data_IF_586904907801
#
_entry.id   IF_586904907801
#
_cell.length_a   1.000
_cell.length_b   1.000
_cell.length_c   1.000
_cell.angle_alpha   90.00
_cell.angle_beta   90.00
_cell.angle_gamma   90.00
#
_symmetry.space_group_name_H-M   'P 1'
#
loop_
_entity.id
_entity.type
_entity.pdbx_description
1 polymer ?
#
# COMPACT_ATOMS: atom_id res chain seq x y z
N UNK A 1 19.64 2.06 -21.45
CA UNK A 1 19.25 2.40 -20.37
C UNK A 1 19.04 0.93 -19.50
N UNK A 2 19.76 0.66 -18.21
CA UNK A 2 19.25 -0.55 -17.61
C UNK A 2 17.94 -1.14 -16.97
N UNK A 3 17.28 -2.19 -17.39
CA UNK A 3 15.88 -2.09 -16.53
C UNK A 3 15.76 -1.42 -15.80
N UNK A 4 15.84 -1.69 -14.54
CA UNK A 4 15.88 -0.59 -13.30
C UNK A 4 16.10 0.56 -13.58
N UNK A 5 16.51 1.31 -14.66
CA UNK A 5 16.45 2.43 -14.88
C UNK A 5 15.45 3.02 -15.21
N UNK A 6 14.98 2.25 -16.34
CA UNK A 6 13.48 2.33 -16.88
C UNK A 6 12.20 2.48 -16.06
N UNK A 7 12.35 1.24 -15.37
CA UNK A 7 11.54 0.76 -13.90
C UNK A 7 11.30 2.13 -12.65
N UNK A 8 12.43 2.59 -12.90
CA UNK A 8 12.10 3.81 -11.82
C UNK A 8 11.70 5.32 -12.51
N UNK A 9 12.04 5.10 -13.77
CA UNK A 9 11.29 6.35 -14.55
C UNK A 9 9.52 6.05 -15.02
N UNK A 10 9.29 4.73 -15.29
CA UNK A 10 7.95 4.70 -14.40
C UNK A 10 7.41 4.48 -12.99
N UNK A 11 8.21 4.32 -12.44
CA UNK A 11 7.82 4.66 -10.77
C UNK A 11 7.76 6.22 -10.55
N UNK A 12 8.80 7.12 -11.13
CA UNK A 12 8.82 8.47 -11.21
C UNK A 12 7.57 9.25 -11.83
N UNK A 13 7.00 8.74 -12.96
CA UNK A 13 5.94 8.95 -13.48
C UNK A 13 4.53 8.27 -12.75
N UNK A 14 4.54 7.23 -12.06
CA UNK A 14 3.07 7.23 -11.51
C UNK A 14 2.93 7.30 -9.93
N UNK A 15 4.10 6.84 -8.93
CA UNK A 15 4.44 7.77 -8.13
C UNK A 15 4.06 9.05 -7.63
N UNK A 16 5.04 9.64 -8.43
CA UNK A 16 5.08 11.29 -8.60
C UNK A 16 3.34 11.64 -8.61
N UNK A 17 2.71 11.38 -9.92
CA UNK A 17 1.79 12.15 -10.20
C UNK A 17 0.75 11.31 -8.86
N UNK A 18 0.93 10.14 -8.81
CA UNK A 18 -0.36 9.57 -7.46
C UNK A 18 -0.38 10.37 -6.32
N UNK A 19 1.03 10.80 -5.89
CA UNK A 19 1.12 11.39 -4.37
C UNK A 19 1.04 13.22 -4.97
N UNK A 20 1.87 13.45 -6.00
CA UNK A 20 1.55 14.92 -6.47
C UNK A 20 0.50 15.89 -6.33
N UNK A 21 -0.47 14.60 -7.42
CA UNK A 21 -2.15 15.28 -7.21
C UNK A 21 -2.59 14.90 -6.09
N UNK A 22 -2.32 14.44 -5.55
CA UNK A 22 -3.10 14.38 -3.98
C UNK A 22 -2.80 15.36 -2.57
N UNK A 23 -1.77 16.14 -3.19
CA UNK A 23 -1.50 16.86 -2.08
C UNK A 23 -2.62 17.95 -2.13
N UNK A 24 -3.05 18.58 -0.73
CA UNK A 24 -3.92 19.51 -0.49
C UNK A 24 -3.93 20.67 -1.28
N UNK A 25 -2.96 21.85 -1.56
CA UNK A 25 -3.03 22.64 -2.53
C UNK A 25 -3.22 22.26 -3.72
N UNK A 26 -2.84 21.06 -4.39
CA UNK A 26 -3.13 20.53 -5.66
C UNK A 26 -4.77 20.09 -6.09
N UNK A 27 -4.93 19.34 -5.14
CA UNK A 27 -6.39 18.50 -4.93
C UNK A 27 -7.12 19.55 -4.94
N UNK A 28 -6.83 20.96 -3.96
CA UNK A 28 -8.04 21.82 -3.60
C UNK A 28 -8.28 22.42 -5.31
N UNK A 29 -7.21 23.10 -5.67
CA UNK A 29 -7.46 23.48 -7.34
C UNK A 29 -7.80 23.01 -8.33
N UNK A 30 -7.51 21.79 -8.41
CA UNK A 30 -8.27 20.73 -9.25
C UNK A 30 -9.96 20.48 -8.85
N UNK A 31 -10.21 20.14 -7.20
CA UNK A 31 -11.74 19.93 -7.84
C UNK A 31 -12.09 20.91 -7.58
N UNK A 32 -11.74 22.66 -7.20
CA UNK A 32 -12.33 23.62 -7.37
C UNK A 32 -12.49 24.18 -9.29
N UNK A 33 -11.83 23.43 -9.71
CA UNK A 33 -11.97 23.59 -11.49
C UNK A 33 -12.87 22.35 -12.06
N UNK A 34 -12.68 21.25 -11.26
CA UNK A 34 -13.82 20.05 -12.23
C UNK A 34 -14.55 19.36 -11.47
N UNK A 35 -14.78 20.23 -9.83
CA UNK A 35 -15.71 19.32 -8.67
C UNK A 35 -15.39 18.26 -8.67
N UNK A 36 -15.37 17.76 -7.41
CA UNK A 36 -14.98 16.34 -6.81
C UNK A 36 -14.89 15.12 -7.33
N UNK A 37 -16.15 14.64 -8.41
CA UNK A 37 -16.39 13.69 -9.47
C UNK A 37 -15.47 14.01 -10.62
N UNK A 38 -15.34 14.83 -10.76
CA UNK A 38 -14.17 15.24 -12.21
C UNK A 38 -12.55 14.83 -11.59
N UNK A 39 -12.86 15.45 -10.69
CA UNK A 39 -11.18 15.23 -9.92
C UNK A 39 -10.57 13.67 -9.64
N UNK A 40 -11.57 13.19 -9.28
CA UNK A 40 -11.72 11.34 -8.82
C UNK A 40 -11.86 10.17 -10.05
N UNK A 41 -12.52 10.74 -11.34
CA UNK A 41 -12.74 10.27 -12.25
C UNK A 41 -10.99 10.61 -12.99
N UNK A 42 -10.61 11.81 -13.19
CA UNK A 42 -9.26 12.34 -14.01
C UNK A 42 -8.17 11.12 -13.05
N UNK A 43 -8.02 12.17 -12.07
CA UNK A 43 -6.91 11.06 -11.06
C UNK A 43 -6.85 9.45 -11.20
N UNK A 44 -7.72 8.85 -10.86
CA UNK A 44 -8.20 7.56 -10.98
C UNK A 44 -7.20 6.87 -12.24
N UNK A 45 -8.36 7.69 -13.87
CA UNK A 45 -7.82 6.99 -14.81
C UNK A 45 -6.05 7.74 -15.26
N UNK A 46 -5.77 8.27 -14.63
CA UNK A 46 -4.03 8.78 -14.59
C UNK A 46 -3.50 7.65 -13.92
N UNK A 47 -3.67 7.80 -12.67
CA UNK A 47 -3.36 6.34 -11.85
C UNK A 47 -3.50 5.06 -12.53
N UNK A 48 -4.47 4.81 -12.74
CA UNK A 48 -4.83 3.50 -13.54
C UNK A 48 -3.73 3.47 -14.46
N UNK A 49 -3.92 4.21 -15.49
CA UNK A 49 -2.84 4.13 -17.10
C UNK A 49 -1.20 4.01 -16.35
N UNK A 50 -0.60 4.99 -15.51
CA UNK A 50 0.61 4.71 -15.30
C UNK A 50 1.08 3.40 -14.43
N UNK A 51 -0.07 3.18 -13.74
CA UNK A 51 0.87 1.90 -13.03
C UNK A 51 0.40 0.52 -14.01
N UNK A 52 -0.42 0.66 -14.77
CA UNK A 52 -0.24 -0.44 -15.94
C UNK A 52 0.80 -0.57 -16.59
N UNK A 53 1.08 0.87 -17.21
CA UNK A 53 2.15 0.65 -17.81
C UNK A 53 3.48 0.68 -16.93
N UNK A 54 3.46 0.70 -15.61
CA UNK A 54 4.97 0.33 -14.92
C UNK A 54 4.76 -1.17 -14.81
N UNK A 55 3.33 -2.01 -13.99
CA UNK A 55 3.16 -3.57 -14.32
C UNK A 55 3.34 -3.79 -15.89
N UNK A 56 2.55 -3.85 -16.57
CA UNK A 56 3.27 -4.16 -18.34
C UNK A 56 5.05 -4.45 -18.71
N UNK A 57 5.32 -3.18 -17.97
CA UNK A 57 7.13 -3.32 -18.51
C UNK A 57 7.36 -4.21 -17.75
N UNK A 58 7.39 -3.87 -16.27
CA UNK A 58 7.87 -5.16 -15.59
C UNK A 58 7.70 -6.39 -15.67
N UNK A 59 6.56 -7.13 -15.88
CA UNK A 59 6.38 -8.41 -16.93
C UNK A 59 6.74 -8.39 -17.52
N UNK A 60 7.21 -7.75 -18.53
CA UNK A 60 8.13 -8.39 -19.74
C UNK A 60 9.16 -8.51 -19.63
N UNK A 61 9.81 -7.41 -18.79
CA UNK A 61 11.38 -7.09 -18.38
C UNK A 61 11.67 -8.06 -17.00
N UNK A 62 11.03 -8.84 -16.41
CA UNK A 62 11.03 -9.56 -15.12
C UNK A 62 12.15 -10.15 -14.88
N UNK A 63 12.88 -10.92 -16.19
CA UNK A 63 13.32 -11.85 -16.08
C UNK A 63 14.84 -11.62 -16.63
N UNK A 64 15.02 -10.10 -17.16
CA UNK A 64 15.69 -9.69 -18.36
C UNK A 64 17.28 -9.94 -16.87
N UNK A 65 18.41 -9.21 -17.78
CA UNK A 65 19.73 -9.14 -16.86
C UNK A 65 19.93 -9.46 -15.02
N UNK A 66 19.78 -11.00 -14.79
CA UNK A 66 20.06 -11.35 -13.56
C UNK A 66 21.30 -10.80 -12.98
N UNK A 67 21.21 -10.39 -12.00
CA UNK A 67 22.58 -9.88 -10.81
C UNK A 67 22.70 -11.11 -10.12
N UNK A 68 23.42 -11.57 -9.31
CA UNK A 68 24.21 -12.48 -8.41
C UNK A 68 23.74 -11.81 -7.00
N UNK A 69 22.59 -11.74 -6.32
CA UNK A 69 22.37 -11.29 -5.00
C UNK A 69 23.02 -12.17 -3.95
N UNK A 70 23.86 -12.13 -2.92
CA UNK A 70 24.33 -12.72 -2.22
C UNK A 70 23.54 -13.09 -1.31
N UNK A 71 22.02 -12.46 -0.87
CA UNK A 71 21.20 -12.58 -0.22
C UNK A 71 20.52 -13.76 0.06
N UNK A 72 20.09 -14.12 -1.67
CA UNK A 72 19.64 -15.62 -1.95
C UNK A 72 20.21 -17.00 -2.07
N UNK A 73 21.80 -16.82 -1.75
CA UNK A 73 22.56 -17.77 -1.80
C UNK A 73 22.72 -18.37 -0.23
N UNK A 74 21.98 -17.20 0.63
CA UNK A 74 22.56 -18.32 2.18
C UNK A 74 20.75 -18.91 2.45
N UNK A 75 20.49 -19.93 2.57
CA UNK A 75 19.17 -20.55 2.50
C UNK A 75 18.40 -20.18 3.46
N UNK A 76 19.10 -20.00 5.07
CA UNK A 76 18.43 -19.16 6.44
C UNK A 76 17.87 -17.97 6.04
N UNK A 77 18.34 -16.85 4.96
CA UNK A 77 18.41 -16.04 5.08
C UNK A 77 16.72 -15.70 3.86
N UNK A 78 16.98 -16.53 2.67
CA UNK A 78 15.72 -16.81 1.81
C UNK A 78 14.57 -17.30 3.13
N UNK A 79 14.72 -18.04 3.24
CA UNK A 79 13.29 -18.96 4.35
C UNK A 79 13.17 -17.45 4.98
N UNK A 80 14.18 -16.27 5.55
CA UNK A 80 13.69 -15.56 6.70
C UNK A 80 12.69 -14.46 6.08
N UNK A 81 13.19 -14.21 5.31
CA UNK A 81 12.54 -12.99 3.71
C UNK A 81 11.22 -13.80 3.29
N UNK A 82 10.97 -14.81 2.82
CA UNK A 82 10.11 -15.72 2.36
C UNK A 82 8.92 -15.47 3.90
N UNK A 83 9.18 -15.54 4.99
CA UNK A 83 8.66 -15.20 6.35
C UNK A 83 8.00 -14.19 6.25
N UNK A 84 8.89 -13.18 6.18
CA UNK A 84 8.72 -11.60 6.07
C UNK A 84 7.39 -11.32 5.25
N UNK A 85 7.71 -11.75 3.99
CA UNK A 85 6.95 -11.56 3.13
C UNK A 85 5.66 -12.01 3.16
N UNK A 86 5.50 -13.40 4.17
CA UNK A 86 4.06 -13.60 4.50
C UNK A 86 3.62 -12.87 5.49
N UNK A 87 4.10 -12.36 6.50
CA UNK A 87 4.04 -11.80 7.52
C UNK A 87 3.43 -10.33 7.24
N UNK A 88 3.94 -9.68 6.45
CA UNK A 88 3.85 -8.12 5.63
C UNK A 88 2.16 -8.26 4.80
N UNK A 89 2.11 -9.65 4.26
CA UNK A 89 1.26 -9.72 3.42
C UNK A 89 0.05 -9.36 3.98
N UNK A 90 0.10 -10.67 5.41
CA UNK A 90 -1.09 -10.78 6.13
C UNK A 90 -1.09 -9.53 7.14
N UNK A 91 -0.62 -8.81 7.40
CA UNK A 91 -0.51 -7.52 8.08
C UNK A 91 -1.38 -6.88 6.83
N UNK A 92 -1.30 -6.95 5.55
CA UNK A 92 -1.90 -5.73 4.73
C UNK A 92 -3.22 -6.68 4.39
N UNK A 93 -3.63 -7.38 4.53
CA UNK A 93 -4.91 -8.34 4.37
C UNK A 93 -5.43 -8.24 5.45
N UNK A 94 -5.07 -8.50 6.94
CA UNK A 94 -5.87 -7.78 7.94
C UNK A 94 -6.42 -6.09 7.79
N UNK A 95 -4.95 -5.53 7.47
CA UNK A 95 -5.40 -3.64 7.25
C UNK A 95 -6.65 -3.72 6.40
N UNK A 96 -6.62 -4.26 5.22
CA UNK A 96 -8.06 -4.08 4.17
C UNK A 96 -9.28 -4.52 4.92
N UNK A 97 -9.28 -5.63 5.61
CA UNK A 97 -10.54 -6.17 6.23
C UNK A 97 -11.20 -5.54 7.46
N UNK A 98 -10.12 -4.74 8.23
CA UNK A 98 -10.45 -3.98 9.40
C UNK A 98 -10.72 -2.48 9.12
N UNK A 99 -10.34 -1.94 7.67
CA UNK A 99 -10.18 -0.81 7.66
C UNK A 99 -11.31 -0.11 7.82
N UNK A 100 -12.37 -0.18 8.16
CA UNK A 100 -13.43 0.47 8.14
C UNK A 100 -13.93 1.14 9.65
N UNK A 101 -13.23 -0.15 10.47
CA UNK A 101 -12.93 0.26 11.95
C UNK A 101 -11.78 1.34 12.43
N UNK A 102 -10.50 1.82 11.52
CA UNK A 102 -9.78 2.67 11.47
C UNK A 102 -9.84 3.78 11.63
N UNK A 103 -8.97 4.94 12.24
CA UNK A 103 -9.24 6.08 12.33
C UNK A 103 -8.75 7.04 11.16
N UNK A 104 -7.59 6.22 10.20
CA UNK A 104 -7.90 7.04 9.01
C UNK A 104 -9.03 6.56 7.88
N UNK A 105 -9.43 5.87 8.22
CA UNK A 105 -10.73 4.80 7.38
C UNK A 105 -11.50 6.52 6.88
N UNK A 106 -12.12 6.78 5.46
CA UNK A 106 -12.85 7.71 4.74
C UNK A 106 -13.98 7.38 5.61
N UNK A 107 -14.91 6.34 6.32
CA UNK A 107 -15.84 6.18 7.27
C UNK A 107 -15.65 6.86 8.61
N UNK A 108 -14.86 7.08 8.77
CA UNK A 108 -14.73 7.40 10.66
C UNK A 108 -13.32 8.83 10.99
N UNK A 109 -14.16 10.03 11.14
CA UNK A 109 -13.39 10.74 11.16
C UNK A 109 -13.29 11.26 12.61
N UNK A 110 -12.47 10.40 13.50
CA UNK A 110 -12.46 10.63 14.40
C UNK A 110 -10.96 9.96 15.30
N UNK A 111 -10.41 10.42 15.97
CA UNK A 111 -9.63 9.84 16.79
C UNK A 111 -9.86 8.72 17.95
N UNK A 112 -9.66 7.32 17.79
CA UNK A 112 -10.27 6.40 19.11
C UNK A 112 -8.74 5.64 19.68
N UNK A 113 -8.32 5.37 20.83
CA UNK A 113 -7.40 4.76 21.60
C UNK A 113 -6.68 3.62 20.49
N UNK A 114 -5.58 3.15 20.39
CA UNK A 114 -5.26 2.07 19.63
C UNK A 114 -5.28 0.32 19.99
N UNK A 115 -6.24 -0.20 19.28
CA UNK A 115 -7.15 -1.39 19.28
C UNK A 115 -7.18 -2.50 18.65
N UNK A 116 -6.54 -3.20 18.80
CA UNK A 116 -6.22 -4.42 18.03
C UNK A 116 -4.97 -4.09 17.04
N UNK A 117 -5.53 -4.49 15.30
CA UNK A 117 -3.69 -4.49 14.72
C UNK A 117 -3.36 -3.17 15.05
N UNK A 118 -3.92 -2.05 15.42
CA UNK A 118 -3.35 -0.56 15.69
C UNK A 118 -2.22 -0.59 16.88
N UNK A 119 -2.77 -1.49 17.42
CA UNK A 119 -1.20 -1.92 18.70
C UNK A 119 0.32 -2.41 18.20
N UNK A 120 -0.15 -2.67 17.01
CA UNK A 120 1.46 -3.20 16.40
C UNK A 120 1.80 -2.44 15.87
N UNK A 121 0.70 -1.79 14.44
CA UNK A 121 1.45 -0.85 13.32
C UNK A 121 -0.20 0.13 13.46
N UNK A 122 0.14 0.88 13.23
CA UNK A 122 -0.99 2.46 13.02
C UNK A 122 -1.35 2.41 11.45
N UNK A 123 -0.43 1.96 10.62
CA UNK A 123 -1.13 2.17 9.12
C UNK A 123 -0.68 0.38 8.63
N UNK A 124 -1.95 -0.17 8.87
CA UNK A 124 -1.38 -1.38 8.87
C UNK A 124 -1.29 -2.38 7.12
N UNK A 125 -2.39 -1.70 6.49
CA UNK A 125 -1.97 -1.66 5.05
C UNK A 125 -0.16 -1.38 4.77
N UNK A 126 -0.23 -0.04 5.05
CA UNK A 126 0.89 0.71 4.42
C UNK A 126 1.84 0.23 4.80
N UNK A 127 1.93 -0.73 6.01
CA UNK A 127 3.19 -1.59 6.56
C UNK A 127 3.08 -3.02 6.32
N UNK A 128 2.16 -3.42 6.06
CA UNK A 128 1.85 -4.69 5.50
C UNK A 128 2.97 -4.71 3.62
N UNK A 129 2.37 -3.70 3.11
CA UNK A 129 3.12 -3.42 2.02
C UNK A 129 4.56 -3.09 1.52
N UNK A 130 4.85 -2.38 2.53
CA UNK A 130 6.32 -2.01 2.67
C UNK A 130 7.15 -3.32 3.55
N UNK A 131 6.86 -4.06 4.23
CA UNK A 131 7.31 -5.32 4.96
C UNK A 131 7.27 -6.53 3.55
N UNK A 132 6.09 -6.51 2.41
CA UNK A 132 5.69 -7.16 1.86
C UNK A 132 7.00 -7.03 0.63
N UNK A 133 6.76 -5.72 0.24
CA UNK A 133 7.84 -4.97 -1.16
C UNK A 133 9.10 -5.06 -0.70
N UNK A 134 9.39 -4.93 0.91
CA UNK A 134 10.30 -4.77 1.52
C UNK A 134 11.86 -6.19 1.03
N UNK A 135 11.04 -7.69 1.30
CA UNK A 135 11.54 -8.68 1.33
C UNK A 135 11.71 -9.11 0.09
N UNK A 136 10.38 -9.16 -0.96
CA UNK A 136 10.65 -9.18 -2.55
C UNK A 136 11.55 -8.47 -3.50
N UNK A 137 11.89 -7.13 -2.73
CA UNK A 137 13.39 -6.37 -3.28
C UNK A 137 14.30 -7.21 -3.32
N UNK A 138 14.20 -8.00 -1.46
CA UNK A 138 15.83 -8.59 -0.64
C UNK A 138 15.86 -9.83 -1.83
N UNK A 139 14.83 -10.44 -2.25
CA UNK A 139 14.79 -11.80 -2.36
C UNK A 139 14.82 -11.34 -4.27
N UNK A 140 14.79 -10.52 -4.74
CA UNK A 140 14.78 -10.06 -6.17
C UNK A 140 16.11 -10.79 -6.36
N UNK A 141 16.61 -11.41 -8.11
CA UNK A 141 17.93 -11.03 -8.48
C UNK A 141 18.05 -10.13 -9.77
N UNK A 142 16.70 -9.64 -9.92
CA UNK A 142 16.32 -8.74 -11.46
C UNK A 142 16.21 -7.50 -10.98
N UNK A 143 16.62 -6.48 -11.96
CA UNK A 143 16.95 -4.84 -11.81
C UNK A 143 15.31 -4.70 -11.76
N UNK A 144 15.03 -4.78 -12.78
CA UNK A 144 13.62 -4.32 -12.77
C UNK A 144 12.39 -4.44 -11.62
N UNK A 145 12.09 -5.97 -11.18
CA UNK A 145 11.34 -6.16 -10.17
C UNK A 145 12.15 -5.64 -8.55
N UNK A 146 13.55 -5.54 -8.76
CA UNK A 146 14.26 -5.15 -7.50
C UNK A 146 13.72 -3.55 -7.28
N UNK A 147 13.51 -2.93 -8.77
CA UNK A 147 13.10 -1.10 -8.20
C UNK A 147 11.70 -1.37 -7.85
N UNK A 148 10.78 -2.64 -8.92
CA UNK A 148 9.31 -2.28 -8.49
C UNK A 148 9.24 -2.63 -7.38
N UNK A 149 9.41 -3.43 -6.81
CA UNK A 149 9.33 -3.55 -5.23
C UNK A 149 9.85 -2.22 -4.27
N UNK A 150 11.13 -2.24 -4.66
CA UNK A 150 11.67 -0.97 -4.06
C UNK A 150 10.92 0.24 -3.59
N UNK A 151 9.75 0.92 -4.91
CA UNK A 151 9.22 1.44 -4.89
C UNK A 151 7.78 1.68 -3.92
N UNK A 152 7.58 0.22 -4.10
CA UNK A 152 6.18 0.05 -2.84
C UNK A 152 6.66 0.72 -1.52
N UNK A 153 7.86 0.27 -1.19
CA UNK A 153 8.36 0.44 -0.42
C UNK A 153 8.53 2.09 -0.14
N UNK A 154 8.99 2.82 -1.06
CA UNK A 154 9.05 4.11 -0.98
C UNK A 154 7.91 4.74 -0.93
N UNK A 155 6.69 4.39 -1.86
CA UNK A 155 5.29 4.63 -1.56
C UNK A 155 4.34 4.50 -0.09
N UNK A 156 4.56 3.47 0.21
CA UNK A 156 4.04 3.22 1.90
C UNK A 156 4.30 4.35 2.55
N UNK A 157 5.49 3.85 2.31
CA UNK A 157 6.15 5.23 3.87
C UNK A 157 5.60 6.18 3.60
N UNK A 158 6.15 6.83 2.34
CA UNK A 158 5.48 8.35 1.97
C UNK A 158 4.23 8.62 2.00
N UNK A 159 3.28 7.23 1.85
CA UNK A 159 1.52 7.24 1.59
C UNK A 159 1.24 7.45 3.25
N UNK A 160 1.66 6.62 3.88
CA UNK A 160 2.02 6.85 5.37
C UNK A 160 2.21 7.70 5.88
N UNK A 161 3.14 8.72 5.68
CA UNK A 161 3.66 9.85 6.66
C UNK A 161 2.73 11.34 5.85
N UNK A 162 2.36 11.04 4.64
CA UNK A 162 0.87 11.82 4.33
C UNK A 162 -0.11 11.49 4.43
N UNK A 163 -0.54 10.33 4.93
CA UNK A 163 -1.58 10.48 5.78
C UNK A 163 -1.96 10.69 7.13
N UNK A 164 -1.00 10.71 7.88
CA UNK A 164 -0.67 11.19 9.22
C UNK A 164 -0.61 12.27 9.16
N UNK A 165 0.37 13.44 8.37
CA UNK A 165 0.06 15.06 8.21
C UNK A 165 -1.11 15.30 8.03
N UNK A 166 -2.22 14.56 6.89
CA UNK A 166 -3.43 15.27 6.95
C UNK A 166 -4.33 14.85 7.85
N UNK A 167 -4.61 13.78 8.74
CA UNK A 167 -5.27 13.47 9.87
C UNK A 167 -4.66 14.27 11.18
N UNK A 168 -3.57 14.71 11.30
CA UNK A 168 -3.06 15.20 12.10
C UNK A 168 -3.49 17.22 12.24
N UNK A 169 -3.04 17.45 10.73
CA UNK A 169 -4.02 18.65 10.61
C UNK A 169 -5.50 18.48 10.57
N UNK A 170 -6.22 17.87 10.17
CA UNK A 170 -8.01 17.19 10.41
C UNK A 170 -8.37 17.38 12.20
N UNK A 171 -7.79 16.58 12.13
CA UNK A 171 -8.06 15.94 13.79
C UNK A 171 -7.37 16.92 15.00
N UNK A 172 -6.45 17.42 14.73
CA UNK A 172 -5.47 17.84 15.94
C UNK A 172 -4.80 17.22 16.90
N UNK A 173 -4.69 17.56 18.00
CA UNK A 173 -3.73 17.14 19.56
C UNK A 173 -4.40 15.57 19.46
N UNK A 174 -5.50 14.83 19.62
CA UNK A 174 -5.96 13.80 19.74
C UNK A 174 -5.00 12.84 19.14
N UNK A 175 -5.61 13.30 17.50
CA UNK A 175 -4.49 12.24 16.50
C UNK A 175 -2.84 12.43 16.49
N UNK A 176 -2.01 13.17 16.77
CA UNK A 176 -1.26 13.67 17.83
C UNK A 176 -0.73 12.56 18.31
N UNK A 177 -1.21 12.95 19.73
CA UNK A 177 -1.22 11.34 20.39
C UNK A 177 -1.46 10.37 20.12
N UNK A 178 -2.18 10.02 19.59
CA UNK A 178 -2.69 8.50 18.72
C UNK A 178 -1.02 8.27 18.02
N UNK A 179 -0.65 9.28 16.84
CA UNK A 179 0.88 8.63 16.01
C UNK A 179 1.83 8.45 17.13
N UNK A 180 1.99 9.42 18.44
CA UNK A 180 3.03 9.16 19.29
C UNK A 180 2.56 8.50 20.15
N UNK A 181 1.36 7.27 20.25
CA UNK A 181 1.56 6.22 21.39
C UNK A 181 1.42 4.73 20.10
N UNK A 182 2.01 5.05 18.65
CA UNK A 182 1.71 4.35 17.85
C UNK A 182 2.98 4.19 16.86
N UNK A 183 3.30 2.83 16.52
CA UNK A 183 4.56 2.93 15.11
C UNK A 183 3.57 2.78 13.55
N UNK A 184 4.13 2.94 12.64
CA UNK A 184 4.54 2.74 11.40
C UNK A 184 4.73 1.31 11.13
N UNK A 185 5.71 0.69 11.90
CA UNK A 185 6.54 -0.31 11.35
C UNK A 185 5.74 -1.17 12.69
N UNK A 186 5.93 -2.38 12.31
CA UNK A 186 4.93 -3.49 13.36
C UNK A 186 5.86 -3.77 14.65
N UNK A 187 5.49 -3.42 15.80
CA UNK A 187 6.17 -3.72 16.88
C UNK A 187 6.74 -2.68 17.74
N UNK A 188 7.18 -1.40 16.63
CA UNK A 188 8.16 -0.53 17.07
C UNK A 188 7.69 0.17 18.24
N UNK A 189 6.76 0.78 18.37
CA UNK A 189 5.77 1.24 19.56
C UNK A 189 5.81 0.33 20.78
N UNK A 190 5.47 -1.27 20.65
CA UNK A 190 5.58 -1.95 22.00
C UNK A 190 7.35 -2.37 22.81
N UNK A 191 8.18 -2.52 21.72
CA UNK A 191 9.76 -2.51 22.10
C UNK A 191 9.85 -1.22 22.69
N UNK A 192 9.16 -0.01 22.09
CA UNK A 192 9.67 1.46 22.77
C UNK A 192 9.00 1.73 23.68
N UNK A 193 8.10 0.70 24.17
CA UNK A 193 7.12 0.98 25.47
C UNK A 193 6.08 1.80 25.71
N UNK A 194 5.86 2.61 24.45
CA UNK A 194 4.81 3.47 24.31
C UNK A 194 3.13 2.65 23.88
N UNK A 195 3.43 1.52 23.38
CA UNK A 195 2.04 0.74 23.64
C UNK A 195 2.09 -0.66 24.15
N UNK A 196 1.32 -1.49 24.53
CA UNK A 196 0.74 -2.46 24.49
C UNK A 196 -0.15 -3.36 24.05
N UNK A 197 0.57 -4.52 23.82
CA UNK A 197 -0.48 -5.45 22.70
C UNK A 197 -1.52 -6.44 23.86
N UNK A 198 -3.10 -6.15 23.32
CA UNK A 198 -4.15 -6.82 24.06
C UNK A 198 -4.28 -7.94 23.43
N UNK A 199 -3.46 -9.36 22.98
CA UNK A 199 -3.83 -10.61 22.16
C UNK A 199 -5.01 -10.77 22.00
N UNK A 200 -5.73 -10.44 23.03
CA UNK A 200 -7.48 -11.15 22.73
C UNK A 200 -8.26 -10.01 21.86
N UNK A 201 -7.50 -8.67 21.16
CA UNK A 201 -7.86 -7.19 20.87
C UNK A 201 -7.74 -7.92 19.27
N UNK A 202 -6.55 -9.21 19.17
CA UNK A 202 -6.39 -9.26 17.93
C UNK A 202 -7.36 -9.16 16.34
N UNK A 203 -7.00 -9.61 15.21
CA UNK A 203 -7.92 -9.65 14.43
C UNK A 203 -7.54 -11.32 13.58
N UNK A 204 -7.51 -12.25 14.88
CA UNK A 204 -7.02 -13.32 14.18
C UNK A 204 -7.08 -14.11 12.83
N UNK A 205 -8.98 -13.98 12.91
CA UNK A 205 -9.16 -14.53 11.35
C UNK A 205 -8.78 -13.86 10.31
N UNK A 206 -8.58 -12.25 10.75
CA UNK A 206 -8.11 -11.23 9.47
C UNK A 206 -6.51 -11.95 8.78
N UNK A 207 -5.83 -11.87 9.84
CA UNK A 207 -4.47 -12.74 9.89
C UNK A 207 -4.34 -13.86 9.34
N UNK A 208 -5.17 -15.00 9.53
CA UNK A 208 -5.81 -16.21 9.26
C UNK A 208 -5.83 -16.18 7.34
N UNK A 209 -6.50 -15.27 7.40
CA UNK A 209 -7.13 -15.15 5.94
C UNK A 209 -5.90 -14.75 4.96
N UNK A 210 -5.07 -13.69 5.56
CA UNK A 210 -3.85 -12.34 4.36
C UNK A 210 -2.30 -14.11 4.55
N UNK A 211 -2.54 -15.21 5.95
CA UNK A 211 -1.68 -15.83 5.58
C UNK A 211 -2.22 -17.28 4.51
N UNK A 212 -3.44 -17.82 4.17
CA UNK A 212 -3.76 -18.36 3.69
C UNK A 212 -3.61 -18.00 2.55
N UNK A 213 -4.06 -16.88 1.56
CA UNK A 213 -4.29 -15.83 0.48
C UNK A 213 -2.63 -16.12 0.03
N UNK A 214 -1.85 -15.62 1.21
CA UNK A 214 -0.25 -15.46 0.60
C UNK A 214 0.44 -16.76 0.22
N UNK A 215 -0.26 -18.04 0.84
CA UNK A 215 0.59 -19.16 0.61
C UNK A 215 -0.17 -19.91 -0.46
N UNK A 216 -1.82 -19.51 -0.74
CA UNK A 216 -1.96 -19.82 -2.27
C UNK A 216 -1.60 -19.03 -3.34
N UNK A 217 -1.39 -17.65 -2.87
CA UNK A 217 -0.87 -16.64 -3.94
C UNK A 217 0.87 -17.39 -4.37
N UNK A 218 1.60 -18.22 -3.59
CA UNK A 218 3.05 -18.63 -3.50
C UNK A 218 2.58 -19.84 -4.50
N UNK A 219 2.10 -20.44 -4.28
CA UNK A 219 1.69 -21.52 -5.71
C UNK A 219 1.22 -21.25 -7.38
N UNK A 220 0.70 -19.86 -7.34
CA UNK A 220 0.97 -18.99 -8.56
C UNK A 220 1.60 -18.05 -8.88
N UNK A 221 2.23 -18.17 -7.83
CA UNK A 221 3.46 -16.64 -7.54
C UNK A 221 4.33 -16.62 -9.41
N UNK A 222 4.77 -18.06 -9.82
CA UNK A 222 5.21 -17.45 -11.43
C UNK A 222 4.20 -16.60 -12.52
N UNK A 223 2.37 -16.91 -12.24
CA UNK A 223 1.62 -16.28 -13.04
C UNK A 223 0.97 -15.29 -12.70
N UNK A 224 1.52 -14.89 -11.48
CA UNK A 224 1.01 -13.51 -11.51
C UNK A 224 1.32 -12.68 -12.24
N UNK A 225 1.94 -12.61 -13.23
CA UNK A 225 2.70 -11.20 -13.96
C UNK A 225 2.47 -11.78 -15.65
N UNK A 226 1.39 -12.99 -15.93
CA UNK A 226 1.23 -13.42 -16.74
C UNK A 226 0.60 -12.51 -17.77
N UNK A 227 0.43 -12.78 -19.24
CA UNK A 227 -0.85 -11.84 -19.93
C UNK A 227 -0.30 -10.03 -19.84
N UNK A 228 1.54 -9.81 -19.47
CA UNK A 228 2.11 -8.04 -19.14
C UNK A 228 1.21 -8.25 -18.04
N UNK A 229 0.69 -9.03 -17.19
CA UNK A 229 0.61 -8.71 -15.26
C UNK A 229 -0.73 -7.75 -15.30
N UNK A 230 -2.19 -8.45 -16.00
CA UNK A 230 -3.08 -7.88 -16.00
C UNK A 230 -3.94 -8.08 -14.78
N UNK A 231 -3.65 -9.73 -14.73
CA UNK A 231 -4.17 -9.97 -13.19
C UNK A 231 -3.88 -8.67 -12.24
N UNK A 232 -2.44 -8.30 -11.95
CA UNK A 232 -2.20 -7.88 -10.47
C UNK A 232 -2.66 -5.78 -11.66
N UNK A 233 -2.93 -5.88 -12.64
CA UNK A 233 -3.40 -4.62 -13.15
C UNK A 233 -4.85 -4.19 -12.31
N UNK A 234 -5.64 -5.17 -13.11
CA UNK A 234 -7.13 -5.56 -12.38
C UNK A 234 -7.22 -5.50 -10.98
N UNK A 235 -6.69 -6.24 -10.38
CA UNK A 235 -6.85 -6.55 -8.87
C UNK A 235 -6.77 -4.98 -8.16
N UNK A 236 -5.41 -4.43 -8.93
CA UNK A 236 -5.51 -3.02 -8.06
C UNK A 236 -6.00 -1.99 -8.21
N UNK A 237 -6.67 -2.15 -9.52
CA UNK A 237 -7.34 -1.34 -9.84
C UNK A 237 -8.82 -1.29 -9.86
N UNK A 238 -9.28 -2.79 -9.41
CA UNK A 238 -10.68 -2.86 -8.55
C UNK A 238 -11.06 -1.51 -7.60
N UNK A 239 -9.97 -1.39 -6.61
CA UNK A 239 -10.36 -0.27 -5.61
C UNK A 239 -10.74 1.55 -6.43
N UNK A 240 -9.49 1.57 -7.61
CA UNK A 240 -10.08 2.84 -8.35
C UNK A 240 -11.21 2.92 -8.95
N UNK A 241 -12.05 1.62 -9.60
CA UNK A 241 -12.71 1.49 -9.77
C UNK A 241 -14.57 1.74 -9.13
N UNK A 242 -14.16 1.03 -7.78
CA UNK A 242 -14.78 1.10 -6.65
C UNK A 242 -15.50 2.66 -6.31
N UNK A 243 -13.76 3.16 -6.23
CA UNK A 243 -14.09 4.96 -5.95
C UNK A 243 -14.74 5.72 -6.81
N UNK A 244 -14.41 5.56 -8.02
CA UNK A 244 -15.19 6.33 -9.41
C UNK A 244 -16.65 5.99 -9.29
N UNK A 245 -17.50 4.75 -8.80
CA UNK A 245 -18.67 4.54 -8.73
C UNK A 245 -19.26 4.92 -7.46
N UNK A 246 -18.87 5.10 -6.66
CA UNK A 246 -19.18 5.68 -5.27
C UNK A 246 -19.17 6.97 -5.31
N UNK A 247 -18.30 7.56 -6.18
CA UNK A 247 -17.82 9.18 -6.22
C UNK A 247 -19.26 9.65 -6.98
N UNK A 248 -19.74 8.93 -8.28
CA UNK A 248 -20.79 9.14 -8.83
C UNK A 248 -22.49 9.19 -8.35
N UNK A 249 -22.26 7.47 -7.61
CA UNK A 249 -23.19 7.58 -6.75
C UNK A 249 -23.76 8.83 -5.36
N UNK A 250 -22.70 9.09 -4.99
CA UNK A 250 -22.74 10.56 -3.85
C UNK A 250 -23.22 11.30 -4.51
N UNK A 251 -22.94 12.09 -5.78
CA UNK A 251 -23.09 13.29 -6.25
C UNK A 251 -25.03 13.02 -7.13
N UNK A 252 -25.16 11.93 -7.38
CA UNK A 252 -26.44 11.94 -7.65
C UNK A 252 -27.71 12.34 -6.42
N UNK A 253 -26.90 11.75 -4.87
CA UNK A 253 -27.52 11.76 -4.28
C UNK A 253 -27.87 12.92 -3.25
N UNK A 254 -26.75 13.96 -3.75
CA UNK A 254 -26.80 15.60 -3.50
C UNK A 254 -27.73 16.01 -4.13
N UNK A 255 -27.96 16.05 -5.20
CA UNK A 255 -28.80 16.24 -6.38
C UNK A 255 -30.08 16.25 -6.29
N UNK A 256 -30.62 15.36 -5.22
CA UNK A 256 -31.66 15.06 -4.95
C UNK A 256 -32.31 15.27 -3.58
N UNK A 257 -31.24 15.90 -2.75
CA UNK A 257 -31.41 16.77 -1.59
C UNK A 257 -31.84 18.45 -1.84
#
# INVERSE_FOLDING_TARGET
>A
MGEGWITALWWALFGGTHVFLTTEKVRTRLVQRFGETGFIVSYSVLAIATFAGLVHYVAGHRLDDPHATFVTTIPPVGGALFALSVAGFSILIAGVLVYPGLPMSVFRHRTMPARGIQQITRHPFFSGVALWAAAHALLSVHPATFVFFLGFVVLSVVGGVHQDRRLIAELGEPYRAYVASTSFWPFVAIVTKRQRVRWGEQPWFAYAIGLGASLGLSELHEHIFDYGGAYVIGVVSLGSIVAIVNSKARARQAKLM
#
